data_IF_025265003706
#
_entry.id   IF_025265003706
#
_cell.length_a   1.000
_cell.length_b   1.000
_cell.length_c   1.000
_cell.angle_alpha   90.00
_cell.angle_beta   90.00
_cell.angle_gamma   90.00
#
_symmetry.space_group_name_H-M   'P 1'
#
loop_
_entity.id
_entity.type
_entity.pdbx_description
1 polymer ?
#
# COMPACT_ATOMS: atom_id res chain seq x y z
N UNK A 1 -14.30 5.32 5.04
CA UNK A 1 -14.57 4.26 4.41
C UNK A 1 -13.50 4.04 3.72
N UNK A 2 -12.69 3.35 3.79
CA UNK A 2 -11.32 2.75 2.53
C UNK A 2 -12.20 2.47 1.48
N UNK A 3 -12.38 3.67 0.16
CA UNK A 3 -12.68 3.25 -1.22
C UNK A 3 -11.67 2.38 -1.71
N UNK A 4 -12.02 1.44 -2.35
CA UNK A 4 -10.91 0.42 -3.32
C UNK A 4 -11.30 0.42 -4.95
N UNK A 5 -10.91 0.73 -5.67
CA UNK A 5 -10.98 0.48 -7.36
C UNK A 5 -11.49 -0.55 -7.42
N UNK A 6 -12.07 -1.02 -8.62
CA UNK A 6 -12.88 -2.89 -9.14
C UNK A 6 -11.23 -3.18 -9.34
N UNK A 7 -10.25 -2.56 -9.96
CA UNK A 7 -8.86 -2.71 -10.67
C UNK A 7 -8.50 -3.58 -9.01
N UNK A 8 -8.49 -2.94 -8.05
CA UNK A 8 -7.69 -3.74 -6.76
C UNK A 8 -8.49 -4.57 -6.37
N UNK A 9 -9.79 -4.81 -6.34
CA UNK A 9 -10.65 -5.42 -6.17
C UNK A 9 -10.18 -7.36 -6.97
N UNK A 10 -10.32 -7.30 -7.99
CA UNK A 10 -9.45 -7.89 -8.84
C UNK A 10 -8.40 -8.70 -8.80
N UNK A 11 -7.59 -7.15 -8.21
CA UNK A 11 -6.14 -8.38 -7.81
C UNK A 11 -5.87 -8.68 -6.65
N UNK A 12 -6.77 -8.29 -5.52
CA UNK A 12 -7.26 -9.30 -4.39
C UNK A 12 -7.47 -10.36 -4.28
N UNK A 13 -8.75 -10.38 -5.50
CA UNK A 13 -9.50 -12.06 -5.42
C UNK A 13 -9.19 -12.65 -6.29
N UNK A 14 -7.56 -12.18 -6.62
CA UNK A 14 -6.22 -13.35 -7.85
C UNK A 14 -5.27 -14.07 -6.58
N UNK A 15 -5.23 -13.39 -5.00
CA UNK A 15 -4.57 -13.29 -4.32
C UNK A 15 -4.35 -14.84 -3.63
N UNK A 16 -3.97 -15.63 -3.11
CA UNK A 16 -4.08 -16.56 -2.30
C UNK A 16 -5.07 -16.20 -1.19
N UNK A 17 -6.03 -17.09 -0.39
CA UNK A 17 -7.21 -17.18 0.36
C UNK A 17 -6.20 -16.82 1.26
N UNK A 18 -5.01 -17.04 1.93
CA UNK A 18 -4.27 -16.93 3.13
C UNK A 18 -3.72 -15.38 3.00
N UNK A 19 -3.31 -14.73 1.77
CA UNK A 19 -2.82 -13.58 1.84
C UNK A 19 -4.10 -12.03 1.64
N UNK A 20 -5.17 -12.82 1.25
CA UNK A 20 -6.90 -11.89 1.41
C UNK A 20 -6.80 -11.82 2.77
N UNK A 21 -6.61 -12.75 3.65
CA UNK A 21 -6.68 -12.84 5.22
C UNK A 21 -6.32 -11.86 5.86
N UNK A 22 -4.40 -12.20 5.73
CA UNK A 22 -3.83 -11.23 5.91
C UNK A 22 -4.27 -9.75 5.58
N UNK A 23 -4.40 -9.48 4.46
CA UNK A 23 -4.56 -8.01 3.98
C UNK A 23 -5.91 -7.68 4.90
N UNK A 24 -7.11 -8.37 5.05
CA UNK A 24 -8.01 -7.66 5.24
C UNK A 24 -7.48 -7.71 6.98
N UNK A 25 -6.96 -8.26 7.55
CA UNK A 25 -6.46 -8.09 9.36
C UNK A 25 -5.12 -6.85 9.08
N UNK A 26 -4.86 -6.49 8.19
CA UNK A 26 -3.95 -5.37 8.29
C UNK A 26 -4.47 -4.29 7.54
N UNK A 27 -5.76 -4.24 7.30
CA UNK A 27 -6.89 -3.16 6.34
C UNK A 27 -7.31 -2.98 7.88
N UNK A 28 -7.86 -3.62 9.00
CA UNK A 28 -8.34 -3.15 10.00
C UNK A 28 -7.31 -2.43 10.72
N UNK A 29 -6.27 -2.96 11.19
CA UNK A 29 -5.43 -2.62 12.18
C UNK A 29 -4.80 -1.37 11.44
N UNK A 30 -4.85 -0.96 9.86
CA UNK A 30 -4.81 0.44 9.05
C UNK A 30 -6.09 1.17 9.47
N UNK A 31 -6.97 0.92 10.10
CA UNK A 31 -7.98 1.45 10.42
C UNK A 31 -8.05 1.95 11.84
N UNK A 32 -7.73 1.29 12.69
CA UNK A 32 -7.52 1.37 13.94
C UNK A 32 -6.04 2.40 14.58
N UNK A 33 -4.87 2.19 13.88
CA UNK A 33 -3.75 2.62 14.00
C UNK A 33 -2.82 2.86 12.58
N UNK A 34 -2.98 3.95 11.90
CA UNK A 34 -2.25 4.34 10.89
C UNK A 34 -1.00 3.78 11.00
N UNK A 35 -0.55 4.51 12.62
CA UNK A 35 0.80 4.86 12.70
C UNK A 35 1.59 3.64 13.02
N UNK A 36 1.09 2.40 12.95
CA UNK A 36 1.26 1.09 13.83
C UNK A 36 2.18 0.65 12.40
N UNK A 37 3.65 0.61 13.34
CA UNK A 37 5.19 -0.04 12.18
C UNK A 37 5.43 -1.05 11.98
N UNK A 38 4.78 -2.66 11.62
CA UNK A 38 4.16 -3.57 11.06
C UNK A 38 3.26 -3.19 9.79
N UNK A 39 3.07 -1.78 9.56
CA UNK A 39 2.24 -1.71 8.14
C UNK A 39 3.23 -0.90 7.85
N UNK A 40 4.35 -0.66 7.89
CA UNK A 40 4.87 0.39 7.42
C UNK A 40 4.18 1.47 6.47
N UNK A 41 3.22 1.91 6.89
CA UNK A 41 2.02 2.96 6.01
C UNK A 41 2.55 4.13 5.96
N UNK A 42 3.23 4.39 4.44
CA UNK A 42 3.92 5.62 4.02
C UNK A 42 4.02 5.83 2.62
N UNK A 43 3.95 7.35 2.08
CA UNK A 43 4.24 7.69 0.99
C UNK A 43 4.93 7.31 0.20
N UNK A 44 4.90 7.07 -1.18
CA UNK A 44 5.98 6.42 -2.20
C UNK A 44 5.82 7.23 -3.65
N UNK A 45 6.46 7.92 -4.07
CA UNK A 45 5.92 9.08 -4.80
C UNK A 45 4.18 9.83 -4.92
N UNK A 46 3.88 9.15 -6.02
CA UNK A 46 2.08 9.76 -5.97
C UNK A 46 1.18 8.65 -4.79
N UNK A 47 1.80 7.55 -4.44
CA UNK A 47 0.88 6.65 -3.91
C UNK A 47 1.54 6.42 -2.20
N UNK A 48 0.21 5.77 -1.63
CA UNK A 48 0.61 5.84 -0.30
C UNK A 48 1.08 4.36 -0.06
N UNK A 49 1.80 3.43 0.15
CA UNK A 49 2.42 1.88 0.59
C UNK A 49 1.85 0.88 1.90
N UNK A 50 1.08 0.61 1.81
CA UNK A 50 0.86 -0.45 2.96
C UNK A 50 1.51 -1.89 3.02
N UNK A 51 2.24 -2.19 4.36
CA UNK A 51 2.64 -4.01 4.11
C UNK A 51 1.57 -4.79 4.61
N UNK A 52 1.34 -5.86 3.32
CA UNK A 52 -0.03 -6.50 3.98
C UNK A 52 1.26 -7.97 4.56
N UNK A 53 2.08 -8.04 3.98
CA UNK A 53 3.16 -9.16 4.63
C UNK A 53 5.01 -8.64 3.87
N UNK A 54 5.70 -9.93 4.19
CA UNK A 54 6.84 -9.34 3.68
C UNK A 54 7.30 -9.64 1.76
N UNK A 55 5.79 -10.67 1.80
CA UNK A 55 5.83 -10.42 0.17
C UNK A 55 4.42 -9.70 -0.58
N UNK A 56 4.20 -8.95 0.18
CA UNK A 56 2.96 -8.46 -0.55
C UNK A 56 2.75 -6.96 0.03
N UNK A 57 1.95 -6.18 -1.11
CA UNK A 57 1.98 -4.55 -0.76
C UNK A 57 0.78 -4.32 -0.75
N UNK A 58 -0.32 -3.80 -0.90
CA UNK A 58 -1.15 -2.69 -1.21
C UNK A 58 -0.29 -1.03 -1.34
N UNK A 59 -1.37 -0.42 -2.53
CA UNK A 59 -1.03 0.72 -2.91
C UNK A 59 -2.16 1.92 -2.38
N UNK A 60 -2.69 2.64 -2.11
CA UNK A 60 -3.68 3.63 -2.09
C UNK A 60 -3.02 5.34 -2.74
N UNK A 61 -3.95 5.52 -3.58
CA UNK A 61 -3.83 7.37 -3.94
C UNK A 61 -4.64 8.14 -2.78
N UNK A 62 -3.70 9.19 -2.27
CA UNK A 62 -5.17 10.40 -1.19
C UNK A 62 -5.72 11.08 -2.31
N UNK A 63 -6.82 11.32 -2.66
CA UNK A 63 -7.71 12.18 -3.40
C UNK A 63 -8.42 13.31 -2.76
N UNK A 64 -7.95 13.76 -1.43
CA UNK A 64 -7.74 15.12 -0.71
C UNK A 64 -8.99 14.57 0.56
N UNK A 65 -9.51 13.21 0.65
CA UNK A 65 -10.11 13.18 1.81
C UNK A 65 -10.26 11.85 2.53
N UNK A 66 -10.26 10.72 1.48
CA UNK A 66 -9.57 9.33 1.59
C UNK A 66 -8.47 9.03 1.06
N UNK A 67 -7.98 7.86 1.35
CA UNK A 67 -7.41 6.90 0.79
C UNK A 67 -8.48 6.09 -0.46
N UNK A 68 -8.08 6.27 -1.91
CA UNK A 68 -8.34 4.94 -2.56
C UNK A 68 -7.62 4.23 -3.00
N UNK A 69 -7.64 2.76 -2.45
CA UNK A 69 -6.99 1.58 -2.89
C UNK A 69 -7.25 0.97 -4.47
N UNK A 70 -6.04 1.01 -4.93
CA UNK A 70 -5.84 1.31 -6.63
C UNK A 70 -5.12 -0.35 -6.68
N UNK A 71 -4.48 -0.87 -6.19
CA UNK A 71 -3.44 -2.21 -6.60
C UNK A 71 -3.47 -2.71 -5.07
N UNK A 72 -3.36 -3.99 -5.07
CA UNK A 72 -2.13 -4.93 -4.22
C UNK A 72 -2.04 -6.32 -4.84
N UNK A 73 -0.72 -6.54 -4.48
CA UNK A 73 -0.15 -7.68 -4.82
C UNK A 73 1.43 -8.06 -4.64
N UNK A 74 2.17 -8.75 -5.34
CA UNK A 74 3.80 -8.84 -4.80
C UNK A 74 4.60 -8.08 -4.72
N UNK A 75 5.50 -8.17 -3.89
CA UNK A 75 6.84 -7.08 -3.43
C UNK A 75 7.51 -6.61 -5.44
N UNK A 76 7.12 -8.04 -5.99
CA UNK A 76 8.18 -7.90 -7.05
C UNK A 76 7.79 -6.88 -8.09
N UNK A 77 6.32 -7.40 -8.21
CA UNK A 77 5.10 -6.10 -8.72
C UNK A 77 5.42 -4.96 -8.46
N UNK A 78 5.22 -4.57 -7.10
CA UNK A 78 5.42 -3.32 -6.64
C UNK A 78 6.79 -2.45 -6.64
N UNK A 79 7.62 -3.72 -6.94
CA UNK A 79 9.32 -2.76 -7.23
C UNK A 79 8.94 -2.52 -9.10
N UNK A 80 8.54 -3.20 -9.48
CA UNK A 80 8.16 -3.40 -10.86
C UNK A 80 7.52 -1.74 -11.48
N UNK A 81 6.66 -1.21 -10.46
CA UNK A 81 5.73 -1.07 -10.58
C UNK A 81 6.08 0.78 -10.45
N UNK A 82 6.85 1.07 -9.27
CA UNK A 82 7.62 1.79 -8.56
C UNK A 82 8.64 2.59 -9.71
N UNK A 83 9.41 1.58 -10.22
CA UNK A 83 10.52 1.71 -11.14
C UNK A 83 9.78 2.22 -12.89
N UNK A 84 8.98 1.80 -12.95
CA UNK A 84 7.92 2.81 -14.02
C UNK A 84 7.20 4.46 -13.71
N UNK A 85 6.89 4.48 -12.59
CA UNK A 85 6.14 5.42 -11.81
C UNK A 85 7.15 6.50 -11.05
N UNK A 86 8.35 5.99 -11.26
CA UNK A 86 9.36 7.13 -10.56
C UNK A 86 10.94 7.02 -10.94
N UNK A 87 11.27 8.70 -11.76
CA UNK A 87 12.29 8.64 -12.27
C UNK A 87 13.64 8.15 -11.78
N UNK A 88 14.44 7.42 -11.99
CA UNK A 88 15.73 6.86 -11.22
C UNK A 88 15.93 7.91 -10.03
N UNK A 89 15.18 7.65 -8.57
CA UNK A 89 15.53 8.38 -7.48
C UNK A 89 16.71 7.82 -7.10
N UNK A 90 17.94 7.59 -6.75
CA UNK A 90 19.48 7.31 -6.20
C UNK A 90 18.90 7.14 -4.96
N UNK A 91 19.30 6.05 -3.96
CA UNK A 91 18.62 5.60 -2.91
C UNK A 91 19.81 6.54 -2.03
N UNK A 92 18.78 7.56 -0.95
CA UNK A 92 19.11 8.22 -0.34
C UNK A 92 18.04 8.28 1.20
N UNK A 93 18.79 8.03 2.32
CA UNK A 93 18.06 7.61 3.37
C UNK A 93 17.65 9.06 4.03
N UNK A 94 16.65 8.93 4.58
CA UNK A 94 16.21 10.27 5.57
C UNK A 94 14.64 9.51 5.49
N UNK A 95 13.58 10.32 6.44
CA UNK A 95 13.26 10.88 7.64
C UNK A 95 12.33 11.79 7.82
N UNK A 96 11.72 11.61 8.48
CA UNK A 96 10.48 13.17 9.09
C UNK A 96 9.63 12.92 8.42
N UNK A 97 8.54 13.66 9.33
CA UNK A 97 7.02 14.21 8.63
C UNK A 97 6.25 12.89 8.48
N UNK A 98 5.22 13.33 8.96
CA UNK A 98 4.23 14.06 9.70
C UNK A 98 2.91 14.90 8.94
N UNK A 99 1.95 14.08 9.03
CA UNK A 99 0.87 14.83 8.92
C UNK A 99 -0.47 14.26 10.14
N UNK A 100 -1.53 15.00 10.24
CA UNK A 100 -2.12 14.93 11.67
C UNK A 100 -2.42 13.44 12.43
#
# INVERSE_FOLDING_TARGET
MHKATSRFWKCFESLPRTVQKRAREQFELLKRDPRHPSLHFKKVGKFWSVRISDYYRALAIWDGDDYIWVWIGTHEEYERMLKHFSPPVSRGSGGGEGKP
#
